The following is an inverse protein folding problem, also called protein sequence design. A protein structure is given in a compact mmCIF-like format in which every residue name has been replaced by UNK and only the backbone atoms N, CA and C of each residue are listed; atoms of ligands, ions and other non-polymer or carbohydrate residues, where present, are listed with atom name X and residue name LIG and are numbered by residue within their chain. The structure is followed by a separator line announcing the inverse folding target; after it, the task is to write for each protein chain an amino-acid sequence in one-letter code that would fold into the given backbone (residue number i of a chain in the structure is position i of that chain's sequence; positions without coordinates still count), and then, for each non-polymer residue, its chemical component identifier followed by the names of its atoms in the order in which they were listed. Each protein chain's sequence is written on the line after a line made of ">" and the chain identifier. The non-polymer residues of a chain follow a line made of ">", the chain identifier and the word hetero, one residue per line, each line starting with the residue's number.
data_IF_668801370991
#
_entry.id   IF_668801370991
#
_cell.length_a   1.000
_cell.length_b   1.000
_cell.length_c   1.000
_cell.angle_alpha   90.00
_cell.angle_beta   90.00
_cell.angle_gamma   90.00
#
_symmetry.space_group_name_H-M   'P 1'
#
loop_
_entity.id
_entity.type
_entity.pdbx_description
1 polymer ?
#
# COMPACT_ATOMS: atom_id res chain seq x y z
N UNK A 1 -18.66 2.96 20.39
CA UNK A 1 -17.71 3.77 20.35
C UNK A 1 -17.88 4.92 22.35
N UNK A 2 -18.66 5.78 22.16
CA UNK A 2 -19.28 6.71 22.94
C UNK A 2 -20.11 6.07 24.14
N UNK A 3 -21.45 5.13 23.62
CA UNK A 3 -21.82 4.70 24.42
C UNK A 3 -21.18 3.89 25.63
N UNK A 4 -20.02 2.88 25.39
CA UNK A 4 -19.35 2.29 25.90
C UNK A 4 -18.19 3.15 26.85
N UNK A 5 -17.82 4.80 26.25
CA UNK A 5 -17.00 5.07 27.28
C UNK A 5 -18.31 5.50 28.07
N UNK A 6 -19.42 5.92 28.52
CA UNK A 6 -19.91 6.75 28.95
C UNK A 6 -20.69 5.65 30.16
N UNK A 7 -20.13 4.27 30.07
CA UNK A 7 -20.30 3.18 31.25
C UNK A 7 -19.28 2.84 32.16
N UNK A 8 -17.92 3.44 31.37
CA UNK A 8 -16.75 2.90 31.85
C UNK A 8 -15.62 4.33 32.11
N UNK A 9 -15.08 4.42 33.74
CA UNK A 9 -14.13 5.29 34.02
C UNK A 9 -12.99 5.00 32.99
N UNK A 10 -12.74 6.69 32.31
CA UNK A 10 -11.99 7.25 31.20
C UNK A 10 -11.06 8.22 31.58
N UNK A 11 -10.01 8.60 32.01
CA UNK A 11 -9.14 9.80 32.68
C UNK A 11 -9.75 11.04 31.35
N UNK A 12 -9.53 12.07 32.28
CA UNK A 12 -9.62 12.83 31.53
C UNK A 12 -8.30 14.05 31.39
N UNK A 13 -7.45 13.03 30.07
CA UNK A 13 -6.66 13.45 29.49
C UNK A 13 -6.46 13.13 28.16
N UNK A 14 -5.91 14.49 27.54
CA UNK A 14 -5.89 14.13 25.66
C UNK A 14 -5.22 12.86 25.29
N UNK A 15 -4.39 12.12 25.57
CA UNK A 15 -3.40 11.23 25.40
C UNK A 15 -3.81 9.79 25.98
N UNK A 16 -4.99 10.29 26.61
CA UNK A 16 -5.42 8.41 26.66
C UNK A 16 -5.99 7.46 25.71
N UNK A 17 -5.41 6.13 25.66
CA UNK A 17 -5.70 5.36 24.55
C UNK A 17 -7.10 4.29 24.69
N UNK A 18 -7.97 5.01 24.40
CA UNK A 18 -9.40 4.28 24.57
C UNK A 18 -9.73 3.30 23.40
N UNK A 19 -9.03 2.58 22.14
CA UNK A 19 -8.94 2.02 21.72
C UNK A 19 -7.43 1.45 21.09
N UNK A 20 -7.51 -0.21 20.69
CA UNK A 20 -6.44 -0.96 20.62
C UNK A 20 -6.86 -1.48 19.21
N UNK A 21 -6.19 -2.05 18.33
CA UNK A 21 -6.55 -2.61 16.93
C UNK A 21 -5.56 -4.11 16.81
N UNK A 22 -5.63 -5.14 16.58
CA UNK A 22 -5.12 -5.99 16.05
C UNK A 22 -5.27 -6.41 14.93
N UNK A 23 -4.18 -6.26 13.81
CA UNK A 23 -4.57 -6.79 13.04
C UNK A 23 -3.80 -8.71 12.72
N UNK A 24 -4.91 -9.11 12.08
CA UNK A 24 -4.80 -11.11 11.89
C UNK A 24 -4.67 -11.37 10.34
N UNK A 25 -3.66 -11.44 10.07
CA UNK A 25 -3.61 -12.13 8.14
C UNK A 25 -3.84 -13.08 8.21
N UNK A 26 -4.54 -14.00 7.04
CA UNK A 26 -4.80 -15.40 6.78
C UNK A 26 -3.39 -15.81 6.60
N UNK A 27 -3.29 -17.01 7.61
CA UNK A 27 -2.13 -17.87 7.50
C UNK A 27 -1.51 -18.42 6.35
N UNK A 28 -0.48 -18.50 5.37
CA UNK A 28 0.08 -19.27 3.92
C UNK A 28 -0.76 -20.40 3.83
N UNK A 29 -0.92 -21.45 4.70
CA UNK A 29 -1.43 -22.45 5.01
C UNK A 29 -2.99 -22.49 4.20
N UNK A 30 -3.51 -21.22 4.20
CA UNK A 30 -5.18 -21.45 4.42
C UNK A 30 -5.47 -20.47 2.61
N UNK A 31 -4.16 -19.89 1.93
CA UNK A 31 -4.43 -19.21 0.83
C UNK A 31 -5.43 -19.96 0.05
N UNK A 32 -5.25 -21.02 0.07
CA UNK A 32 -5.68 -22.05 -1.17
C UNK A 32 -7.06 -22.48 -0.67
N UNK A 33 -7.42 -22.24 1.04
CA UNK A 33 -8.34 -22.89 1.18
C UNK A 33 -9.69 -22.16 1.07
N UNK A 34 -10.89 -23.08 1.17
CA UNK A 34 -12.32 -22.29 0.54
C UNK A 34 -12.93 -21.21 1.36
N UNK A 35 -13.59 -20.85 0.24
CA UNK A 35 -14.08 -19.22 1.77
C UNK A 35 -14.50 -19.36 2.93
N UNK A 36 -15.26 -20.61 2.74
CA UNK A 36 -15.58 -21.45 4.23
C UNK A 36 -15.06 -21.44 5.42
N UNK A 37 -13.71 -22.35 5.16
CA UNK A 37 -12.89 -21.73 5.48
C UNK A 37 -12.02 -21.08 6.49
N UNK A 38 -11.65 -20.06 5.16
CA UNK A 38 -11.25 -19.02 5.55
C UNK A 38 -11.70 -18.03 6.79
N UNK A 39 -13.59 -18.00 6.20
CA UNK A 39 -14.23 -17.15 7.01
C UNK A 39 -14.35 -18.05 8.60
N UNK A 40 -14.30 -19.42 8.57
CA UNK A 40 -14.08 -20.28 9.38
C UNK A 40 -12.99 -19.65 10.73
N UNK A 41 -11.80 -19.67 9.39
CA UNK A 41 -10.60 -19.03 10.89
C UNK A 41 -10.80 -17.54 11.54
N UNK A 42 -11.26 -16.99 10.54
CA UNK A 42 -11.72 -15.54 11.05
C UNK A 42 -12.92 -15.61 12.03
N UNK A 43 -14.01 -15.99 12.30
CA UNK A 43 -14.73 -16.33 13.19
C UNK A 43 -14.10 -16.86 14.41
N UNK A 44 -13.39 -17.83 14.57
CA UNK A 44 -12.81 -18.25 15.55
C UNK A 44 -11.91 -17.67 16.12
N UNK A 45 -11.01 -16.57 15.53
CA UNK A 45 -9.89 -15.70 15.82
C UNK A 45 -11.08 -14.44 16.48
N UNK A 46 -12.24 -14.03 15.82
CA UNK A 46 -12.55 -12.86 16.40
C UNK A 46 -13.29 -13.33 18.14
N UNK A 47 -13.74 -14.77 17.96
CA UNK A 47 -14.37 -15.21 19.37
C UNK A 47 -13.05 -15.18 20.46
N UNK A 48 -11.82 -16.07 20.28
CA UNK A 48 -11.06 -15.64 20.64
C UNK A 48 -10.36 -14.09 21.56
N UNK A 49 -10.33 -13.21 20.61
CA UNK A 49 -10.31 -11.78 20.79
C UNK A 49 -11.35 -10.96 21.80
N UNK A 50 -12.77 -11.15 21.37
CA UNK A 50 -13.63 -11.06 21.72
C UNK A 50 -13.36 -11.39 23.60
N UNK A 51 -13.09 -12.56 23.79
CA UNK A 51 -13.57 -13.30 24.96
C UNK A 51 -12.12 -12.54 25.53
N UNK A 52 -11.00 -12.73 25.01
CA UNK A 52 -9.34 -12.46 25.81
C UNK A 52 -9.98 -10.69 26.11
N UNK A 53 -10.54 -10.17 25.82
CA UNK A 53 -10.98 -8.67 25.82
C UNK A 53 -12.06 -8.12 26.66
N UNK A 54 -12.42 -9.19 27.08
CA UNK A 54 -13.73 -8.66 28.22
C UNK A 54 -15.02 -8.41 27.44
N UNK A 55 -15.58 -9.69 26.24
CA UNK A 55 -16.29 -9.95 25.65
C UNK A 55 -16.72 -8.87 24.66
N UNK A 56 -18.28 -9.26 23.83
CA UNK A 56 -18.43 -8.66 22.70
C UNK A 56 -18.67 -6.78 22.59
N UNK A 57 -19.26 -6.34 24.01
CA UNK A 57 -19.46 -5.16 24.80
C UNK A 57 -17.92 -3.83 24.67
N UNK A 58 -17.14 -5.02 24.91
CA UNK A 58 -15.22 -4.13 24.56
C UNK A 58 -15.29 -4.05 22.68
N UNK A 59 -16.14 -4.69 22.32
CA UNK A 59 -15.44 -4.78 20.63
C UNK A 59 -15.97 -3.49 20.16
N UNK A 60 -15.14 -2.82 19.44
CA UNK A 60 -15.54 -1.38 18.40
C UNK A 60 -15.91 -1.76 16.99
N UNK A 61 -15.06 -2.68 16.39
CA UNK A 61 -15.29 -3.14 15.19
C UNK A 61 -14.60 -4.55 14.98
N UNK A 62 -15.04 -5.32 13.61
CA UNK A 62 -13.90 -6.43 13.52
C UNK A 62 -13.95 -6.24 11.64
N UNK A 63 -13.44 -6.17 11.11
CA UNK A 63 -13.40 -6.06 9.84
C UNK A 63 -12.54 -6.83 9.25
N UNK A 64 -12.57 -7.80 8.26
CA UNK A 64 -12.39 -8.45 7.02
C UNK A 64 -11.59 -8.12 5.78
N UNK A 65 -10.90 -7.73 5.25
CA UNK A 65 -10.40 -6.80 4.26
C UNK A 65 -10.34 -8.32 3.26
N UNK A 66 -10.58 -8.27 2.00
CA UNK A 66 -9.79 -9.21 0.97
C UNK A 66 -10.12 -8.54 -0.39
N UNK A 67 -9.53 -7.52 -0.58
CA UNK A 67 -9.38 -6.63 -1.55
C UNK A 67 -7.89 -6.38 -1.92
N UNK A 68 -7.12 -6.59 -0.22
CA UNK A 68 -5.85 -6.35 -0.23
C UNK A 68 -4.98 -7.47 -1.11
N UNK A 69 -3.64 -7.48 -0.83
CA UNK A 69 -2.64 -8.64 -1.32
C UNK A 69 -3.03 -9.80 -0.20
N UNK A 70 -3.42 -9.81 0.82
CA UNK A 70 -4.06 -10.84 1.52
C UNK A 70 -5.14 -10.90 2.69
N UNK A 71 -6.25 -11.77 2.34
CA UNK A 71 -7.30 -11.44 3.77
C UNK A 71 -6.75 -11.11 4.68
N UNK A 72 -7.13 -10.34 5.54
CA UNK A 72 -6.81 -9.71 6.62
C UNK A 72 -8.11 -9.10 7.78
N UNK A 73 -8.10 -9.24 8.96
CA UNK A 73 -8.69 -8.86 10.12
C UNK A 73 -8.25 -7.94 11.06
N UNK A 74 -8.89 -6.41 10.92
CA UNK A 74 -8.90 -5.62 12.14
C UNK A 74 -9.79 -5.47 13.10
N UNK A 75 -8.93 -6.15 14.46
CA UNK A 75 -10.11 -6.28 15.63
C UNK A 75 -9.65 -4.66 16.12
N UNK A 76 -10.80 -4.22 16.38
CA UNK A 76 -10.99 -2.92 17.32
C UNK A 76 -11.64 -2.96 18.23
N UNK A 77 -11.18 -2.70 19.57
CA UNK A 77 -12.23 -3.10 21.01
C UNK A 77 -11.13 -1.98 21.99
N UNK A 78 -11.74 -1.82 22.90
CA UNK A 78 -11.61 -0.77 24.40
C UNK A 78 -11.06 -1.76 25.05
N UNK A 79 -9.73 -1.49 25.52
CA UNK A 79 -9.28 -1.94 26.68
C UNK A 79 -9.46 -1.59 27.99
N UNK A 80 -10.57 -2.29 28.52
CA UNK A 80 -11.55 -2.04 30.08
C UNK A 80 -11.21 -2.79 30.67
N UNK A 81 -10.63 -2.28 31.75
CA UNK A 81 -10.22 -3.51 33.18
C UNK A 81 -11.31 -2.98 34.53
N UNK A 82 -10.97 -3.80 35.48
CA UNK A 82 -11.69 -3.46 36.79
C UNK A 82 -10.64 -2.87 37.97
N UNK A 83 -11.03 -2.42 38.12
CA UNK A 83 -10.26 -1.04 39.11
C UNK A 83 -10.18 -1.11 40.49
N UNK A 84 -9.82 -2.60 41.13
CA UNK A 84 -10.43 -2.97 42.61
C UNK A 84 -10.12 -2.02 43.52
N UNK A 85 -9.36 -0.69 43.25
CA UNK A 85 -9.02 0.28 44.61
C UNK A 85 -10.19 1.22 44.28
N UNK A 86 -11.32 1.42 43.08
CA UNK A 86 -11.75 2.40 43.07
C UNK A 86 -13.13 1.34 42.61
N UNK A 87 -13.75 0.17 42.76
CA UNK A 87 -14.50 -0.55 42.66
C UNK A 87 -15.40 -0.37 41.05
N UNK A 88 -14.42 0.14 40.12
CA UNK A 88 -15.14 0.73 38.79
C UNK A 88 -14.63 -0.26 37.87
N UNK A 89 -15.18 -0.16 36.66
CA UNK A 89 -15.05 -0.46 35.61
C UNK A 89 -14.07 0.72 34.52
N UNK A 90 -12.33 0.44 33.90
CA UNK A 90 -11.98 1.81 33.58
C UNK A 90 -11.03 1.07 32.09
N UNK A 91 -10.92 2.69 31.76
CA UNK A 91 -10.23 2.18 30.24
C UNK A 91 -8.39 2.38 30.84
N UNK A 92 -8.31 1.44 30.03
CA UNK A 92 -6.64 1.22 30.53
C UNK A 92 -5.55 0.71 29.54
N UNK A 93 -5.51 1.02 28.16
CA UNK A 93 -4.80 -0.16 28.01
C UNK A 93 -3.42 -0.33 28.09
N UNK A 94 -2.27 0.24 29.14
CA UNK A 94 -1.44 -0.02 30.18
C UNK A 94 -1.71 -1.26 31.00
N UNK A 95 -2.97 -1.86 31.46
CA UNK A 95 -3.20 -2.76 32.13
C UNK A 95 -3.97 -3.76 31.54
N UNK A 96 -4.15 -4.09 30.26
CA UNK A 96 -4.80 -4.77 29.23
C UNK A 96 -4.10 -5.25 28.44
N UNK A 97 -3.24 -4.67 28.05
CA UNK A 97 -1.87 -5.21 27.00
C UNK A 97 -0.64 -4.95 27.65
N UNK A 98 -0.39 -5.73 28.20
CA UNK A 98 0.62 -5.86 29.37
C UNK A 98 1.77 -7.02 28.40
N UNK A 99 3.15 -6.32 29.08
CA UNK A 99 3.93 -7.43 28.34
C UNK A 99 3.85 -8.49 28.57
N UNK A 100 3.18 -9.55 29.20
CA UNK A 100 2.69 -10.82 29.55
C UNK A 100 1.56 -10.86 28.40
N UNK A 101 0.64 -10.11 28.30
CA UNK A 101 -0.40 -10.42 27.24
C UNK A 101 0.41 -10.80 26.26
N UNK A 102 0.93 -9.78 25.25
CA UNK A 102 1.99 -9.70 24.55
C UNK A 102 2.77 -10.80 23.87
N UNK A 103 3.42 -11.28 25.12
CA UNK A 103 4.36 -12.68 25.19
C UNK A 103 3.26 -14.05 24.93
N UNK A 104 2.64 -13.89 25.40
CA UNK A 104 2.07 -15.05 25.43
C UNK A 104 0.73 -15.01 24.64
N UNK A 105 0.55 -14.42 23.69
CA UNK A 105 -0.67 -14.08 22.44
C UNK A 105 -0.36 -15.06 21.66
N UNK A 106 0.53 -15.15 20.87
CA UNK A 106 0.72 -16.14 20.00
C UNK A 106 0.40 -17.47 20.41
N UNK A 107 1.02 -17.78 21.16
CA UNK A 107 1.02 -19.47 22.21
C UNK A 107 -0.83 -19.38 22.50
N UNK A 108 -1.56 -18.46 23.02
CA UNK A 108 -2.59 -18.96 23.98
C UNK A 108 -3.56 -19.17 22.22
N UNK A 109 -3.30 -18.05 21.33
CA UNK A 109 -4.21 -18.12 19.79
C UNK A 109 -3.74 -19.00 19.40
N UNK A 110 -2.32 -19.80 19.22
CA UNK A 110 -2.71 -21.35 18.69
C UNK A 110 -2.71 -22.44 19.46
N UNK A 111 -3.04 -22.45 20.07
CA UNK A 111 -3.45 -23.14 21.15
C UNK A 111 -5.18 -23.36 21.08
N UNK A 112 -5.87 -22.11 20.94
CA UNK A 112 -6.91 -22.53 21.22
C UNK A 112 -7.68 -22.25 19.34
N UNK A 113 -6.93 -21.86 18.38
CA UNK A 113 -7.22 -22.28 16.82
C UNK A 113 -7.16 -23.92 16.94
N UNK A 114 -5.98 -24.11 17.20
CA UNK A 114 -5.64 -25.70 16.97
C UNK A 114 -6.65 -26.58 18.00
N UNK A 115 -7.29 -26.05 19.12
CA UNK A 115 -8.40 -26.74 19.80
C UNK A 115 -9.92 -27.08 18.46
N UNK A 116 -10.20 -25.58 18.40
CA UNK A 116 -11.53 -25.18 17.63
C UNK A 116 -11.57 -25.78 16.24
N UNK A 117 -10.27 -25.76 15.91
CA UNK A 117 -10.95 -26.07 14.25
C UNK A 117 -9.38 -26.82 13.55
N UNK A 118 -9.26 -27.66 14.18
CA UNK A 118 -7.96 -28.80 13.82
C UNK A 118 -7.77 -28.65 12.37
N UNK A 119 -9.17 -29.05 12.06
CA UNK A 119 -9.31 -29.70 10.44
C UNK A 119 -8.96 -28.67 9.43
N UNK A 120 -9.02 -27.12 9.82
CA UNK A 120 -8.26 -26.19 8.56
C UNK A 120 -6.61 -25.62 9.11
N UNK A 121 -6.52 -25.37 10.48
CA UNK A 121 -5.88 -25.20 11.20
C UNK A 121 -4.53 -25.70 11.24
N UNK A 122 -3.63 -26.48 10.65
CA UNK A 122 -2.83 -27.88 10.92
C UNK A 122 -1.59 -27.04 11.56
N UNK A 123 -1.10 -25.86 10.39
CA UNK A 123 0.95 -25.65 10.75
C UNK A 123 0.81 -24.79 11.77
N UNK A 124 0.01 -24.45 12.62
CA UNK A 124 -0.30 -23.28 13.58
C UNK A 124 1.07 -21.99 13.08
N UNK A 125 0.42 -20.85 14.11
CA UNK A 125 1.28 -19.95 13.93
C UNK A 125 2.71 -20.02 14.38
N UNK A 126 2.97 -20.59 15.41
CA UNK A 126 4.17 -20.72 15.69
C UNK A 126 5.12 -21.87 14.74
N UNK A 127 5.01 -21.87 13.40
CA UNK A 127 5.74 -22.17 12.09
C UNK A 127 7.35 -22.04 11.94
N UNK A 128 8.16 -21.15 12.53
CA UNK A 128 8.82 -20.57 12.32
C UNK A 128 8.97 -19.86 11.44
N UNK A 129 7.98 -19.22 10.66
CA UNK A 129 7.56 -18.06 10.08
C UNK A 129 7.45 -16.37 11.15
N UNK A 130 7.07 -16.57 12.02
CA UNK A 130 6.96 -15.43 13.35
C UNK A 130 8.11 -15.85 13.86
N UNK A 131 8.97 -14.86 13.95
CA UNK A 131 10.54 -15.21 14.18
C UNK A 131 10.14 -14.19 15.18
N UNK A 132 10.08 -14.62 16.72
CA UNK A 132 10.92 -13.69 17.72
C UNK A 132 12.03 -13.54 17.61
N UNK A 133 12.11 -11.76 17.60
CA UNK A 133 13.54 -11.06 17.52
C UNK A 133 14.34 -11.26 18.74
N UNK A 134 15.23 -12.34 19.32
CA UNK A 134 15.32 -12.26 20.51
C UNK A 134 16.94 -11.66 20.92
N UNK A 135 17.30 -11.51 19.59
CA UNK A 135 18.77 -10.71 19.80
C UNK A 135 19.37 -9.79 18.79
N UNK A 136 20.34 -9.00 18.63
CA UNK A 136 20.78 -8.00 18.00
C UNK A 136 21.60 -8.54 16.73
N UNK A 137 21.49 -9.80 16.97
CA UNK A 137 22.43 -10.49 15.77
C UNK A 137 21.17 -11.34 14.91
N UNK A 138 20.10 -11.19 15.11
CA UNK A 138 19.30 -11.56 14.36
C UNK A 138 18.03 -10.18 13.53
N UNK A 139 18.32 -9.03 13.99
CA UNK A 139 18.12 -7.87 13.58
C UNK A 139 18.99 -7.50 12.19
N UNK A 140 20.48 -7.84 12.89
CA UNK A 140 21.66 -7.44 11.62
C UNK A 140 21.25 -8.49 10.73
N UNK A 141 21.46 -9.90 10.66
CA UNK A 141 20.55 -10.76 9.33
C UNK A 141 19.31 -10.00 9.00
N UNK A 142 18.31 -9.95 9.11
CA UNK A 142 17.12 -9.52 8.52
C UNK A 142 17.26 -8.24 7.95
N UNK A 143 17.95 -7.06 8.71
CA UNK A 143 18.38 -6.07 7.81
C UNK A 143 19.35 -6.26 6.22
N UNK A 144 20.33 -7.26 6.53
CA UNK A 144 21.01 -7.54 5.35
C UNK A 144 20.20 -8.08 4.08
N UNK A 145 19.30 -9.23 4.85
CA UNK A 145 18.23 -9.61 3.82
C UNK A 145 17.09 -8.59 3.31
N UNK A 146 17.07 -8.13 4.04
CA UNK A 146 15.57 -7.07 3.71
C UNK A 146 16.50 -6.00 2.28
N UNK A 147 18.00 -5.61 3.01
CA UNK A 147 18.84 -4.98 1.93
C UNK A 147 19.13 -5.92 0.58
N UNK A 148 19.28 -6.97 0.58
CA UNK A 148 19.24 -8.01 -0.30
C UNK A 148 17.88 -8.09 -1.39
N UNK A 149 17.02 -8.00 -0.75
CA UNK A 149 15.66 -8.01 -1.48
C UNK A 149 15.44 -6.96 -1.89
N UNK A 150 15.46 -5.95 -1.48
CA UNK A 150 15.59 -4.30 -1.68
C UNK A 150 16.56 -4.38 -3.18
N UNK A 151 17.87 -4.75 -2.79
CA UNK A 151 18.37 -4.81 -4.47
C UNK A 151 17.97 -5.51 -5.57
N UNK A 152 17.95 -6.41 -5.14
CA UNK A 152 16.79 -7.60 -6.16
C UNK A 152 15.80 -6.86 -6.72
N UNK A 153 14.42 -5.90 -5.78
CA UNK A 153 13.46 -5.63 -6.40
C UNK A 153 14.30 -3.93 -7.51
N UNK A 154 14.80 -3.37 -7.18
CA UNK A 154 15.89 -2.18 -7.69
C UNK A 154 16.64 -2.96 -9.10
N UNK A 155 17.19 -3.97 -9.13
CA UNK A 155 17.21 -4.68 -10.25
C UNK A 155 16.04 -4.78 -10.86
N UNK A 156 15.16 -5.65 -10.55
CA UNK A 156 13.74 -5.91 -11.50
C UNK A 156 12.66 -5.04 -12.46
N UNK A 157 12.72 -3.66 -11.16
CA UNK A 157 12.37 -2.51 -12.21
C UNK A 157 13.31 -2.08 -13.14
N UNK A 158 14.95 -1.63 -12.72
CA UNK A 158 15.28 -1.59 -13.92
C UNK A 158 15.25 -2.14 -15.05
N UNK A 159 15.13 -3.67 -15.06
CA UNK A 159 15.43 -4.09 -16.01
C UNK A 159 13.90 -4.15 -16.62
N UNK A 160 12.49 -3.70 -16.02
CA UNK A 160 11.35 -3.21 -16.70
C UNK A 160 10.92 -2.15 -17.00
N UNK A 161 11.97 -0.90 -16.72
CA UNK A 161 12.38 0.32 -17.14
C UNK A 161 12.99 0.41 -18.81
N UNK A 162 13.95 -0.51 -18.43
CA UNK A 162 14.26 -1.04 -20.37
C UNK A 162 13.96 -1.41 -21.24
N UNK A 163 13.02 -2.41 -20.42
CA UNK A 163 11.71 -3.13 -21.44
C UNK A 163 11.31 -2.47 -22.04
N UNK A 164 10.25 -1.40 -21.53
CA UNK A 164 9.44 -0.51 -21.89
C UNK A 164 9.86 0.79 -22.78
N UNK A 165 11.02 1.42 -22.53
CA UNK A 165 12.24 2.32 -23.26
C UNK A 165 11.61 1.52 -24.47
N UNK A 166 12.58 0.20 -24.80
CA UNK A 166 12.97 -0.61 -25.70
C UNK A 166 11.15 -0.67 -26.80
N UNK A 167 10.18 -0.96 -25.90
CA UNK A 167 8.72 -1.07 -26.36
C UNK A 167 8.53 0.46 -27.25
N UNK A 168 8.56 0.57 -26.35
CA UNK A 168 8.04 2.44 -26.85
C UNK A 168 8.95 2.78 -28.16
N UNK A 169 10.34 2.94 -28.01
CA UNK A 169 11.50 2.91 -29.31
C UNK A 169 10.83 1.97 -30.60
N UNK A 170 10.24 1.21 -30.42
CA UNK A 170 9.74 0.15 -31.58
C UNK A 170 8.18 0.80 -31.96
N UNK A 171 7.45 1.40 -31.04
CA UNK A 171 6.29 1.92 -31.49
C UNK A 171 6.33 3.23 -32.40
N UNK A 172 7.29 4.14 -31.74
CA UNK A 172 7.92 5.51 -32.22
C UNK A 172 8.32 5.00 -34.05
N UNK A 173 9.32 4.33 -34.24
CA UNK A 173 9.49 3.78 -35.57
C UNK A 173 8.37 3.10 -36.01
N UNK A 174 7.68 2.59 -35.85
CA UNK A 174 6.34 1.60 -36.70
C UNK A 174 5.42 3.13 -36.85
N UNK A 175 5.52 4.36 -35.75
CA UNK A 175 4.40 5.45 -36.02
C UNK A 175 5.41 6.16 -36.91
N UNK A 176 6.29 6.18 -37.47
CA UNK A 176 6.97 7.12 -38.50
C UNK A 176 6.72 6.60 -39.77
N UNK A 177 7.02 5.12 -39.76
CA UNK A 177 6.70 4.41 -40.75
C UNK A 177 5.59 4.65 -41.62
N UNK A 178 4.45 4.55 -40.57
CA UNK A 178 3.03 4.97 -40.91
C UNK A 178 2.69 5.97 -41.19
N UNK A 179 3.32 7.45 -40.60
CA UNK A 179 3.60 8.83 -41.12
C UNK A 179 3.64 9.29 -42.37
N UNK A 180 4.58 8.63 -43.00
CA UNK A 180 5.43 8.83 -43.94
C UNK A 180 4.52 8.22 -45.18
N UNK A 181 4.15 6.76 -44.86
CA UNK A 181 3.31 6.29 -45.87
C UNK A 181 1.61 6.97 -46.21
N UNK A 182 1.23 8.22 -45.31
CA UNK A 182 0.48 8.79 -45.16
C UNK A 182 0.65 10.22 -45.75
N UNK A 183 1.57 10.36 -45.48
CA UNK A 183 2.35 11.54 -46.53
C UNK A 183 2.26 11.62 -47.65
N UNK A 184 2.96 10.48 -48.17
CA UNK A 184 3.43 10.05 -49.44
C UNK A 184 2.08 9.80 -50.35
N UNK A 185 1.11 9.18 -49.42
CA UNK A 185 -0.53 9.42 -50.26
C UNK A 185 -1.08 10.31 -50.49
N UNK A 186 -0.81 11.57 -49.16
CA UNK A 186 -1.36 13.08 -49.16
C UNK A 186 -0.77 13.91 -50.40
N UNK A 187 0.52 13.15 -50.51
CA UNK A 187 1.23 14.07 -51.60
C UNK A 187 1.08 13.60 -52.66
N UNK A 188 0.66 12.28 -53.18
CA UNK A 188 0.31 11.97 -54.56
C UNK A 188 -0.97 12.37 -55.23
N UNK A 189 -2.07 13.10 -53.90
CA UNK A 189 -3.50 13.05 -54.51
C UNK A 189 -3.35 15.00 -54.75
N UNK A 190 -3.58 14.99 -55.80
CA UNK A 190 -3.60 16.51 -56.98
C UNK A 190 -4.70 16.94 -55.88
N UNK A 191 -4.16 18.53 -55.85
CA UNK A 191 -5.24 19.29 -55.18
C UNK A 191 -6.58 19.74 -55.84
N UNK A 192 -6.18 19.67 -57.43
CA UNK A 192 -7.12 19.75 -58.47
C UNK A 192 -7.30 18.99 -59.07
N UNK A 193 -8.62 18.23 -59.92
CA UNK A 193 -8.89 17.58 -60.47
C UNK A 193 -9.09 17.90 -61.77
N UNK A 194 -8.24 18.09 -62.97
CA UNK A 194 -8.48 18.97 -64.12
C UNK A 194 -8.34 17.29 -64.99
N UNK A 195 -9.86 17.21 -65.51
CA UNK A 195 -10.09 16.76 -66.91
C UNK A 195 -10.12 16.51 -68.20
N UNK A 196 -8.73 15.89 -68.87
CA UNK A 196 -8.59 16.42 -70.42
C UNK A 196 -9.53 15.47 -71.17
N UNK A 197 -10.42 16.90 -72.01
CA UNK A 197 -11.69 16.29 -72.49
C UNK A 197 -11.14 16.42 -73.85
N UNK A 198 -11.42 15.88 -75.19
CA UNK A 198 -11.24 15.11 -76.26
C UNK A 198 -11.78 16.22 -76.96
N UNK A 199 -13.40 17.11 -76.43
CA UNK A 199 -14.16 17.66 -77.21
C UNK A 199 -15.96 17.46 -76.66
N UNK A 200 -16.85 18.00 -77.27
CA UNK A 200 -18.43 18.03 -76.95
C UNK A 200 -18.55 16.74 -77.79
N UNK A 201 -19.50 16.13 -77.46
CA UNK A 201 -19.98 15.10 -78.51
C UNK A 201 -21.00 15.97 -79.39
N UNK A 202 -21.55 15.84 -80.34
CA UNK A 202 -21.88 16.52 -81.64
C UNK A 202 -23.28 15.64 -82.37
N UNK A 203 -24.51 15.88 -82.13
CA UNK A 203 -25.39 14.60 -82.65
C UNK A 203 -25.84 15.20 -83.62
N UNK A 204 -25.71 14.83 -84.50
CA UNK A 204 -26.22 14.70 -86.56
C UNK A 204 -27.68 14.01 -86.58
N UNK A 205 -28.66 15.17 -86.94
CA UNK A 205 -30.31 15.37 -86.91
C UNK A 205 -30.52 15.40 -88.52
N UNK A 206 -30.85 14.16 -89.43
CA UNK A 206 -31.03 14.69 -91.06
C UNK A 206 -32.92 15.03 -90.83
N UNK A 207 -32.61 16.40 -90.99
CA UNK A 207 -34.02 17.45 -90.86
C UNK A 207 -34.86 17.27 -92.35
N UNK A 208 -35.92 17.35 -92.49
CA UNK A 208 -36.32 17.13 -93.83
C UNK A 208 -37.17 18.80 -94.40
N UNK A 209 -36.14 19.40 -95.05
CA UNK A 209 -36.49 20.83 -95.17
C UNK A 209 -37.37 21.32 -96.50
N UNK A 210 -37.61 20.34 -97.07
CA UNK A 210 -38.52 19.93 -98.66
C UNK A 210 -38.85 18.07 -99.21
N UNK A 211 -39.52 18.46 -100.08
CA UNK A 211 -40.50 17.37 -100.69
C UNK A 211 -38.96 16.43 -101.51
N UNK A 212 -38.01 16.89 -101.84
CA UNK A 212 -36.70 16.41 -102.02
C UNK A 212 -35.80 16.61 -101.21
N UNK A 213 -35.62 17.45 -100.22
CA UNK A 213 -34.17 17.81 -99.43
C UNK A 213 -34.47 17.43 -98.55
N UNK A 214 -33.10 16.85 -98.06
CA UNK A 214 -32.82 17.11 -95.88
C UNK A 214 -31.57 17.74 -96.24
N UNK A 215 -31.66 18.02 -94.83
CA UNK A 215 -30.19 19.26 -94.39
C UNK A 215 -30.00 18.38 -93.27
N UNK A 216 -28.52 18.33 -92.99
CA UNK A 216 -27.82 17.77 -91.99
C UNK A 216 -27.78 18.73 -91.05
N UNK A 217 -28.23 18.91 -89.85
CA UNK A 217 -28.05 19.78 -88.62
C UNK A 217 -27.35 19.04 -87.61
N UNK A 218 -26.06 19.13 -87.10
CA UNK A 218 -25.21 18.93 -86.40
C UNK A 218 -25.50 20.37 -84.63
N UNK A 219 -26.16 19.54 -84.00
CA UNK A 219 -25.50 20.15 -82.25
C UNK A 219 -25.31 19.46 -81.10
N UNK A 220 -24.18 20.60 -80.28
CA UNK A 220 -23.57 19.96 -79.60
C UNK A 220 -24.64 19.21 -78.41
N UNK A 221 -24.43 18.03 -78.12
CA UNK A 221 -25.33 17.46 -76.91
C UNK A 221 -24.76 18.27 -75.62
N UNK A 222 -24.15 18.82 -75.55
CA UNK A 222 -23.77 19.12 -74.02
C UNK A 222 -22.83 18.07 -72.50
N UNK A 223 -22.67 16.66 -73.37
CA UNK A 223 -21.88 15.93 -72.81
C UNK A 223 -20.35 15.99 -73.49
N UNK A 224 -19.34 15.56 -72.72
CA UNK A 224 -18.11 15.92 -73.03
C UNK A 224 -17.58 14.34 -73.02
N UNK A 225 -16.76 13.85 -74.11
CA UNK A 225 -15.76 13.12 -74.40
C UNK A 225 -14.41 13.61 -74.07
N UNK A 226 -13.89 12.29 -72.99
CA UNK A 226 -13.09 11.89 -72.33
C UNK A 226 -12.41 10.47 -73.20
N UNK A 227 -11.14 10.32 -72.57
CA UNK A 227 -10.18 8.84 -72.72
C UNK A 227 -10.77 8.03 -71.94
N UNK A 228 -10.76 6.67 -72.49
CA UNK A 228 -10.55 5.77 -71.54
C UNK A 228 -9.65 5.30 -70.33
N UNK A 229 -8.62 6.19 -70.99
CA UNK A 229 -6.81 6.42 -70.08
C UNK A 229 -7.13 7.37 -69.20
N UNK A 230 -8.00 8.50 -69.73
CA UNK A 230 -8.08 9.66 -68.80
C UNK A 230 -9.17 9.48 -67.28
N UNK A 231 -10.35 8.13 -67.80
CA UNK A 231 -11.44 8.26 -67.19
C UNK A 231 -10.81 7.06 -66.07
N UNK A 232 -9.95 5.88 -66.22
CA UNK A 232 -8.98 5.20 -66.37
C UNK A 232 -8.04 5.46 -64.93
N UNK A 233 -7.57 6.84 -65.36
CA UNK A 233 -7.02 7.76 -64.18
C UNK A 233 -7.41 8.10 -63.33
N UNK A 234 -8.39 8.68 -63.73
CA UNK A 234 -9.49 9.75 -62.48
C UNK A 234 -10.16 8.50 -61.50
N UNK A 235 -10.38 7.15 -61.89
CA UNK A 235 -10.60 5.80 -61.03
C UNK A 235 -9.51 5.98 -59.97
N UNK A 236 -8.76 5.80 -60.68
CA UNK A 236 -7.23 5.72 -59.65
C UNK A 236 -7.34 6.57 -58.66
N UNK A 237 -7.59 7.77 -59.20
CA UNK A 237 -7.48 9.14 -58.25
C UNK A 237 -8.30 8.97 -56.88
N UNK A 238 -10.21 9.03 -57.60
CA UNK A 238 -11.20 8.46 -56.56
C UNK A 238 -10.33 7.81 -55.43
N UNK A 239 -9.67 6.39 -56.40
CA UNK A 239 -9.69 5.12 -55.35
C UNK A 239 -9.05 5.24 -53.96
N UNK A 240 -7.40 6.27 -54.66
CA UNK A 240 -6.51 6.49 -53.94
C UNK A 240 -7.33 7.14 -52.76
N UNK A 241 -7.59 8.57 -53.18
CA UNK A 241 -8.69 9.14 -52.04
C UNK A 241 -9.26 8.74 -51.15
N UNK A 242 -9.66 8.01 -51.70
CA UNK A 242 -10.79 6.63 -50.40
C UNK A 242 -9.72 6.28 -49.89
N UNK A 243 -9.21 5.14 -50.04
CA UNK A 243 -8.46 4.34 -49.33
C UNK A 243 -7.75 5.82 -48.00
N UNK A 244 -7.29 6.81 -48.12
CA UNK A 244 -6.66 7.60 -47.29
C UNK A 244 -7.95 8.35 -46.71
N UNK A 245 -8.96 8.48 -47.35
CA UNK A 245 -10.21 9.00 -46.12
C UNK A 245 -10.60 7.91 -44.92
N UNK A 246 -10.78 6.49 -45.95
CA UNK A 246 -10.80 5.23 -44.84
C UNK A 246 -9.64 5.23 -43.87
N UNK A 247 -8.94 5.34 -43.96
CA UNK A 247 -7.41 5.01 -43.50
C UNK A 247 -7.20 5.83 -42.26
N UNK A 248 -7.45 7.02 -42.71
CA UNK A 248 -7.87 8.50 -42.17
C UNK A 248 -9.08 8.41 -40.96
N UNK A 249 -10.33 7.86 -41.10
CA UNK A 249 -11.39 7.63 -40.32
C UNK A 249 -11.21 6.33 -39.56
N UNK A 250 -10.68 5.47 -39.81
CA UNK A 250 -10.30 4.29 -39.30
C UNK A 250 -9.16 4.55 -37.79
N UNK A 251 -8.05 5.49 -38.20
CA UNK A 251 -7.19 6.17 -37.20
C UNK A 251 -7.98 7.03 -36.45
N UNK A 252 -8.44 7.75 -36.74
CA UNK A 252 -9.34 8.41 -35.39
C UNK A 252 -10.51 7.80 -34.77
N UNK A 253 -10.54 6.57 -35.35
CA UNK A 253 -11.69 5.74 -34.48
C UNK A 253 -10.62 4.13 -33.72
N UNK A 254 -9.57 4.38 -33.87
CA UNK A 254 -8.93 3.47 -33.56
C UNK A 254 -9.04 4.15 -31.67
N UNK A 255 -8.56 3.12 -31.03
CA UNK A 255 -8.74 3.40 -29.42
C UNK A 255 -7.08 4.08 -28.89
N UNK A 256 -6.06 4.04 -29.91
CA UNK A 256 -4.43 4.75 -29.60
C UNK A 256 -5.18 5.66 -29.10
N UNK A 257 -5.35 6.76 -29.56
CA UNK A 257 -5.65 8.20 -29.13
C UNK A 257 -6.13 8.29 -28.04
N UNK A 258 -6.95 7.59 -27.42
CA UNK A 258 -7.82 7.70 -25.89
C UNK A 258 -6.87 7.10 -25.85
N UNK A 259 -6.29 5.74 -25.72
CA UNK A 259 -5.42 4.90 -24.66
C UNK A 259 -4.42 5.41 -24.49
N UNK A 260 -3.51 6.72 -25.31
CA UNK A 260 -2.33 7.20 -25.19
C UNK A 260 -2.29 8.12 -24.55
N UNK A 261 -3.82 8.88 -24.04
CA UNK A 261 -4.20 9.98 -23.05
C UNK A 261 -4.56 9.52 -21.55
N UNK A 262 -4.97 8.00 -21.41
CA UNK A 262 -5.39 7.62 -20.41
C UNK A 262 -4.06 7.14 -20.14
N UNK A 263 -2.88 6.67 -20.93
CA UNK A 263 -1.82 6.26 -20.53
C UNK A 263 -0.84 7.36 -19.57
N UNK A 264 -0.84 8.63 -20.46
CA UNK A 264 -0.36 9.95 -20.03
C UNK A 264 -0.98 10.09 -18.77
N UNK A 265 -2.25 10.33 -18.61
CA UNK A 265 -2.62 10.28 -17.35
C UNK A 265 -2.48 9.64 -16.14
N UNK A 266 -2.27 8.34 -16.63
CA UNK A 266 -1.61 7.33 -15.49
C UNK A 266 -0.73 7.55 -14.79
N UNK A 267 0.61 7.68 -16.12
CA UNK A 267 2.08 8.41 -15.87
C UNK A 267 2.13 9.51 -14.99
N UNK A 268 1.25 10.24 -15.41
CA UNK A 268 1.57 11.36 -14.25
C UNK A 268 0.93 11.43 -12.82
N UNK A 269 -0.39 10.59 -12.84
CA UNK A 269 -0.77 10.58 -11.47
C UNK A 269 0.63 9.16 -10.99
N UNK A 270 0.77 8.22 -11.32
CA UNK A 270 2.39 7.67 -10.90
C UNK A 270 2.90 8.18 -10.47
N UNK A 271 3.76 9.09 -11.61
CA UNK A 271 4.80 10.05 -10.92
C UNK A 271 4.52 11.00 -9.45
N UNK A 272 3.37 11.52 -9.49
CA UNK A 272 2.72 12.13 -8.65
C UNK A 272 2.49 11.70 -7.01
N UNK A 273 2.49 10.26 -7.11
CA UNK A 273 1.88 9.28 -6.10
C UNK A 273 3.63 9.02 -5.58
N UNK A 274 4.04 8.85 -6.74
CA UNK A 274 5.93 8.29 -6.06
C UNK A 274 6.87 9.85 -5.57
N UNK A 275 6.38 10.84 -5.74
CA UNK A 275 6.87 12.06 -5.44
C UNK A 275 6.18 12.15 -3.89
N UNK A 276 4.89 12.06 -3.50
CA UNK A 276 4.64 12.28 -2.30
C UNK A 276 5.39 11.13 -1.32
N UNK A 277 4.88 9.73 -1.89
CA UNK A 277 5.82 8.45 -1.04
C UNK A 277 7.23 8.97 -0.52
N UNK A 278 8.04 9.24 -1.57
CA UNK A 278 9.69 10.20 -1.34
C UNK A 278 9.82 11.31 -0.38
N UNK A 279 9.15 11.54 -0.21
CA UNK A 279 8.37 12.86 0.49
C UNK A 279 8.12 12.47 1.85
N UNK A 280 7.12 11.62 2.39
CA UNK A 280 6.94 10.75 3.09
C UNK A 280 7.67 10.04 4.07
N UNK A 281 8.91 9.53 3.50
CA UNK A 281 9.68 8.33 3.77
C UNK A 281 10.55 9.45 4.35
N UNK A 282 10.92 10.39 3.67
CA UNK A 282 11.88 11.50 3.97
C UNK A 282 11.61 11.76 5.42
N UNK A 283 10.67 12.75 5.76
CA UNK A 283 10.14 13.49 6.98
C UNK A 283 9.59 11.91 8.38
N UNK A 284 9.38 11.08 7.51
CA UNK A 284 9.38 9.68 8.63
C UNK A 284 10.85 9.22 8.94
N UNK A 285 11.77 9.39 8.13
CA UNK A 285 13.30 9.17 8.24
C UNK A 285 13.82 9.98 9.38
N UNK A 286 13.59 11.42 9.08
CA UNK A 286 13.90 12.22 9.89
C UNK A 286 13.48 12.58 11.45
N UNK A 287 12.10 12.26 11.20
CA UNK A 287 11.26 11.98 12.84
C UNK A 287 12.42 11.26 13.55
N UNK A 288 12.24 9.57 12.98
CA UNK A 288 13.08 8.37 13.46
C UNK A 288 14.04 8.99 13.83
N UNK A 289 15.36 9.70 13.02
CA UNK A 289 16.34 10.14 13.79
C UNK A 289 16.27 11.34 14.83
N UNK A 290 15.51 12.18 14.82
CA UNK A 290 15.15 13.08 15.97
C UNK A 290 14.92 12.07 17.45
N UNK A 291 13.80 10.93 17.33
CA UNK A 291 13.17 10.36 18.58
C UNK A 291 14.55 9.70 18.93
N UNK A 292 15.35 9.24 17.94
CA UNK A 292 16.66 8.45 18.06
C UNK A 292 17.76 8.98 19.32
N UNK A 293 17.74 10.29 18.70
CA UNK A 293 18.68 10.78 19.63
C UNK A 293 17.93 11.38 21.09
N UNK A 294 16.77 12.07 20.83
CA UNK A 294 16.21 11.92 22.63
C UNK A 294 16.19 10.49 22.96
N UNK A 295 15.57 9.82 22.61
CA UNK A 295 15.87 8.51 23.61
C UNK A 295 17.37 7.87 23.79
N UNK A 296 18.18 8.21 23.07
CA UNK A 296 19.92 8.45 23.60
C UNK A 296 20.24 9.48 24.90
N UNK A 297 19.68 10.59 24.89
CA UNK A 297 19.82 11.65 25.58
C UNK A 297 19.12 11.45 27.03
N UNK A 298 18.06 10.57 26.46
CA UNK A 298 16.94 10.34 27.87
C UNK A 298 17.84 9.10 29.00
N UNK A 299 18.08 8.23 27.95
CA UNK A 299 19.11 6.60 28.48
C UNK A 299 19.82 7.62 28.89
N UNK A 300 20.94 8.26 28.58
CA UNK A 300 21.76 8.99 29.19
C UNK A 300 21.78 9.75 30.91
N UNK A 301 20.30 10.46 30.51
CA UNK A 301 19.69 11.26 32.03
C UNK A 301 19.47 10.19 33.11
N UNK A 302 18.95 9.18 32.57
CA UNK A 302 18.06 8.14 33.11
C UNK A 302 19.46 7.28 34.10
N UNK A 303 20.17 7.36 33.06
CA UNK A 303 21.77 6.84 33.84
C UNK A 303 22.31 7.54 35.05
N UNK A 304 22.63 8.27 35.09
CA UNK A 304 22.90 9.32 35.65
C UNK A 304 22.17 9.64 37.05
N UNK A 305 20.70 9.76 36.96
CA UNK A 305 19.90 9.79 37.93
C UNK A 305 20.12 8.84 38.58
N UNK A 306 19.71 7.29 38.02
CA UNK A 306 20.35 5.93 38.73
C UNK A 306 21.58 5.79 39.67
N UNK A 307 22.58 6.75 38.79
CA UNK A 307 23.90 6.60 39.62
C UNK A 307 23.56 7.34 41.17
N UNK A 308 23.18 8.75 40.63
CA UNK A 308 22.84 9.80 42.17
C UNK A 308 22.12 9.18 42.83
N UNK A 309 20.64 8.41 43.03
CA UNK A 309 20.53 7.74 43.65
C UNK A 309 21.40 6.34 44.32
N UNK A 310 22.28 5.83 43.87
CA UNK A 310 22.80 4.83 44.25
C UNK A 310 24.17 5.69 45.38
N UNK A 311 24.48 6.61 45.09
CA UNK A 311 25.04 7.39 45.79
C UNK A 311 24.27 7.49 47.04
N UNK A 312 23.59 8.06 46.92
CA UNK A 312 22.23 9.09 47.72
C UNK A 312 22.09 7.44 48.93
N UNK A 313 21.92 6.22 48.33
CA UNK A 313 21.53 5.14 49.09
C UNK A 313 22.33 4.92 50.19
N UNK A 314 23.64 4.84 49.56
CA UNK A 314 25.24 4.09 50.14
C UNK A 314 25.65 5.00 51.40
N UNK A 315 25.53 6.31 51.31
CA UNK A 315 25.22 8.00 52.16
C UNK A 315 24.16 7.65 53.30
N UNK A 316 23.41 7.58 53.01
CA UNK A 316 21.91 7.48 53.99
C UNK A 316 22.25 6.39 54.83
N UNK A 317 22.74 5.08 54.13
CA UNK A 317 23.24 4.03 54.76
C UNK A 317 23.90 4.21 55.72
N UNK A 318 24.81 4.59 55.34
CA UNK A 318 26.17 5.26 56.25
C UNK A 318 25.51 6.06 57.66
N UNK A 319 24.51 7.02 57.09
CA UNK A 319 24.32 7.62 58.60
C UNK A 319 23.73 7.21 58.99
N UNK A 320 22.87 6.52 58.40
CA UNK A 320 21.29 6.34 59.46
C UNK A 320 21.46 4.97 60.42
N UNK A 321 23.04 4.06 59.86
CA UNK A 321 23.20 2.93 60.66
C UNK A 321 21.99 1.78 61.25
N UNK A 322 21.57 1.84 62.18
CA UNK A 322 21.06 0.74 62.26
C UNK A 322 19.37 1.28 62.12
N UNK A 323 19.13 2.57 61.97
CA UNK A 323 17.66 3.25 61.47
C UNK A 323 17.61 3.06 60.21
N UNK A 324 18.30 2.91 59.67
CA UNK A 324 18.34 2.34 58.10
C UNK A 324 16.97 1.48 57.29
N UNK A 325 17.05 0.54 58.38
CA UNK A 325 16.35 0.18 57.51
C UNK A 325 14.64 0.21 58.16
N UNK A 326 14.05 0.99 58.91
CA UNK A 326 12.82 1.45 59.29
C UNK A 326 13.35 2.93 58.09
N UNK A 327 13.75 3.62 57.83
CA UNK A 327 14.20 4.84 56.86
C UNK A 327 13.48 4.30 55.52
N UNK A 328 14.63 2.99 55.00
CA UNK A 328 14.36 2.65 53.86
C UNK A 328 12.65 2.23 53.75
N UNK A 329 12.60 1.45 54.86
CA UNK A 329 10.35 1.15 54.97
C UNK A 329 9.75 2.09 54.96
N UNK A 330 9.97 3.44 55.07
CA UNK A 330 8.76 4.78 54.91
C UNK A 330 9.34 4.76 53.44
N UNK A 331 10.72 4.87 52.82
CA UNK A 331 10.58 5.54 51.35
C UNK A 331 10.34 4.52 50.84
N UNK A 332 10.32 3.26 50.58
CA UNK A 332 9.56 2.23 49.91
C UNK A 332 7.86 2.34 49.78
N UNK A 333 7.47 3.08 51.16
CA UNK A 333 5.94 2.73 50.91
C UNK A 333 5.14 4.00 50.35
N UNK A 334 6.47 5.34 50.65
CA UNK A 334 6.28 6.71 50.06
C UNK A 334 6.13 6.51 48.46
N UNK A 335 7.38 5.46 47.86
CA UNK A 335 7.30 5.74 46.01
C UNK A 335 6.41 4.08 45.82
N UNK A 336 6.11 3.30 46.56
CA UNK A 336 4.80 2.62 46.12
C UNK A 336 3.38 3.08 46.06
N UNK A 337 2.99 3.94 46.78
CA UNK A 337 2.04 5.05 47.28
C UNK A 337 1.74 5.53 45.69
N UNK A 338 3.22 6.09 45.44
CA UNK A 338 2.88 6.82 44.08
C UNK A 338 3.25 6.41 42.77
N UNK A 339 3.87 4.83 43.02
CA UNK A 339 3.28 3.91 42.05
C UNK A 339 4.54 4.08 40.72
N UNK A 340 5.62 4.88 41.70
CA UNK A 340 6.93 4.95 40.71
C UNK A 340 8.23 3.90 40.92
N UNK A 341 8.99 3.56 40.12
CA UNK A 341 9.58 2.77 39.94
C UNK A 341 10.93 3.02 41.34
N UNK A 342 11.28 1.91 41.69
CA UNK A 342 11.99 2.56 43.12
C UNK A 342 12.87 1.75 42.77
N UNK A 343 14.05 2.89 42.37
CA UNK A 343 15.72 2.52 42.36
C UNK A 343 16.59 2.25 43.84
N UNK A 344 16.13 3.02 44.88
CA UNK A 344 16.43 3.13 45.98
C UNK A 344 16.40 1.48 46.67
N UNK A 345 15.22 1.02 46.48
CA UNK A 345 14.95 -0.56 46.78
C UNK A 345 15.51 -1.67 45.88
N UNK A 346 15.77 -1.34 44.45
CA UNK A 346 16.48 -1.70 43.54
C UNK A 346 18.23 -1.89 44.34
N UNK A 347 18.71 -1.05 44.07
CA UNK A 347 20.52 -0.86 45.27
C UNK A 347 20.11 -1.90 46.29
N UNK A 348 19.34 -1.82 47.35
CA UNK A 348 18.99 -2.58 48.58
C UNK A 348 19.37 -4.20 47.69
N UNK A 349 18.62 -4.40 47.15
CA UNK A 349 18.46 -6.35 46.54
C UNK A 349 19.58 -6.37 45.91
N UNK A 350 20.35 -5.74 45.05
CA UNK A 350 21.79 -5.91 44.58
C UNK A 350 22.53 -6.30 45.36
N UNK A 351 22.92 -5.02 46.67
CA UNK A 351 23.82 -5.43 47.86
C UNK A 351 23.47 -7.00 48.59
N UNK A 352 22.60 -7.04 48.86
CA UNK A 352 21.95 -8.75 49.15
C UNK A 352 21.99 -9.55 48.55
N UNK A 353 22.08 -9.68 47.22
CA UNK A 353 22.36 -10.44 46.22
C UNK A 353 23.95 -10.74 46.71
N UNK A 354 24.60 -9.54 46.18
CA UNK A 354 26.40 -9.22 46.29
C UNK A 354 26.50 -10.24 47.55
N UNK A 355 26.41 -9.88 48.66
CA UNK A 355 26.42 -10.32 50.02
C UNK A 355 26.34 -11.73 50.48
N UNK A 356 24.97 -12.12 49.39
CA UNK A 356 24.78 -13.86 49.27
C UNK A 356 25.79 -14.67 48.35
N UNK A 357 26.03 -13.64 47.54
CA UNK A 357 27.13 -14.86 46.35
C UNK A 357 28.08 -14.68 47.14
N UNK A 358 28.96 -14.05 47.93
CA UNK A 358 30.35 -14.00 48.82
C UNK A 358 30.45 -15.16 49.80
N UNK A 359 28.90 -15.73 50.25
CA UNK A 359 28.63 -16.63 51.57
C UNK A 359 28.59 -18.12 50.58
N UNK A 360 28.69 -18.39 49.44
CA UNK A 360 29.15 -19.45 48.90
C UNK A 360 29.84 -19.93 48.20
N UNK A 361 30.53 -18.78 48.66
CA UNK A 361 32.41 -19.17 48.07
C UNK A 361 33.45 -19.44 48.88
N UNK A 362 32.85 -19.58 50.01
CA UNK A 362 33.20 -20.19 51.37
C UNK A 362 33.80 -21.41 52.17
#
# INVERSE_FOLDING_TARGET
>A
MNDRLSEVHCLNRKDVKVCADWAVTLPESLKDASEKEQREFFEKTYEFLANRYGGEKNVLSANVHNDETRPHMHFAFMPVVWDEKKQQAKVSAKEVLTRKDLKTFHQDLDEFLKKEIPQIYKEGILNDKTIGVDTVKDLKRYSEEIQKQKDVMDAEVKVKERELEGKIQSLDKELESKKNEFLNLSEALPSKINIKVKGKEKKTEVVKTGFLKSETVTTETGNWIVSDSEMRRMQKVLSDANFVKEDYERLQRTDLVKENKELHDRVDSLADGYVKAINENTDLYEKNRELRKEISSLKAHVKDLKENVKVLYHNTKKVLGEHFKAFRGLVKNELDIKGVDNQFDCEYKKEIKKQRGYNMER
#
